data_IF_732931497257
#
_entry.id   IF_732931497257
#
_cell.length_a   1.000
_cell.length_b   1.000
_cell.length_c   1.000
_cell.angle_alpha   90.00
_cell.angle_beta   90.00
_cell.angle_gamma   90.00
#
_symmetry.space_group_name_H-M   'P 1'
#
loop_
_entity.id
_entity.type
_entity.pdbx_description
1 polymer ?
#
# COMPACT_ATOMS: atom_id res chain seq x y z
N UNK A 1 -2.11 7.17 20.32
CA UNK A 1 -1.06 8.16 20.06
C UNK A 1 -1.27 7.86 18.74
N UNK A 2 -0.98 8.81 17.62
CA UNK A 2 -1.12 8.91 16.37
C UNK A 2 0.56 8.60 15.79
N UNK A 3 1.26 7.65 15.87
CA UNK A 3 2.57 7.11 15.15
C UNK A 3 2.28 7.89 13.88
N UNK A 4 2.94 9.01 13.39
CA UNK A 4 3.52 9.69 12.10
C UNK A 4 4.02 8.41 11.67
N UNK A 5 3.44 8.12 10.34
CA UNK A 5 4.01 7.74 9.33
C UNK A 5 5.87 7.54 8.98
N UNK A 6 6.62 6.86 8.90
CA UNK A 6 8.25 7.27 8.63
C UNK A 6 8.07 7.80 7.04
N UNK A 7 9.46 8.98 7.31
CA UNK A 7 9.62 9.43 6.39
C UNK A 7 9.59 9.04 4.55
N UNK A 8 10.58 7.78 4.76
CA UNK A 8 10.47 7.10 3.32
C UNK A 8 9.02 6.81 2.85
N UNK A 9 8.34 6.35 3.81
CA UNK A 9 7.07 5.67 3.40
C UNK A 9 5.97 7.07 2.94
N UNK A 10 6.33 8.38 3.37
CA UNK A 10 5.97 9.02 3.07
C UNK A 10 6.26 9.38 1.75
N UNK A 11 7.31 9.90 1.31
CA UNK A 11 8.32 9.96 0.17
C UNK A 11 7.84 8.25 -0.93
N UNK A 12 7.46 7.57 -0.51
CA UNK A 12 7.05 6.55 -1.61
C UNK A 12 5.66 6.64 -1.91
N UNK A 13 4.58 7.06 -0.92
CA UNK A 13 3.75 7.74 -1.25
C UNK A 13 3.16 9.03 -2.21
N UNK A 14 4.32 9.65 -2.18
CA UNK A 14 4.57 11.07 -3.08
C UNK A 14 4.92 10.30 -4.32
N UNK A 15 5.84 9.58 -4.61
CA UNK A 15 5.90 9.11 -5.96
C UNK A 15 5.04 8.48 -6.38
N UNK A 16 4.30 7.68 -6.10
CA UNK A 16 2.97 6.73 -6.36
C UNK A 16 2.13 7.38 -6.70
N UNK A 17 1.63 8.79 -5.89
CA UNK A 17 1.06 9.86 -6.24
C UNK A 17 1.39 10.35 -7.39
N UNK A 18 2.97 11.44 -7.82
CA UNK A 18 3.23 11.72 -8.87
C UNK A 18 3.16 10.99 -10.18
N UNK A 19 3.01 9.43 -10.12
CA UNK A 19 3.13 8.47 -11.12
C UNK A 19 1.55 8.16 -11.62
N UNK A 20 0.27 9.06 -10.70
CA UNK A 20 -1.12 8.82 -11.37
C UNK A 20 -1.51 7.58 -10.63
N UNK A 21 -1.50 7.63 -9.05
CA UNK A 21 -1.84 6.90 -8.05
C UNK A 21 -3.21 7.46 -7.64
N UNK A 22 -3.72 6.61 -6.44
CA UNK A 22 -4.73 7.25 -5.50
C UNK A 22 -3.85 8.50 -4.65
N UNK A 23 -5.07 9.47 -5.21
CA UNK A 23 -4.76 10.68 -4.44
C UNK A 23 -4.28 10.66 -2.46
N UNK A 24 -5.71 9.65 -2.16
CA UNK A 24 -5.61 9.77 -0.59
C UNK A 24 -4.63 8.72 0.18
N UNK A 25 -3.73 7.94 -0.81
CA UNK A 25 -2.53 7.81 -0.35
C UNK A 25 -1.54 8.70 0.47
N UNK A 26 -1.10 8.21 1.20
CA UNK A 26 -0.32 9.28 1.84
C UNK A 26 1.02 8.46 2.78
N UNK A 27 0.71 7.57 3.13
CA UNK A 27 2.43 6.51 3.28
C UNK A 27 2.39 5.48 2.70
N UNK A 28 3.12 4.51 2.26
CA UNK A 28 3.27 3.04 1.59
C UNK A 28 4.67 3.02 2.75
N UNK A 29 4.66 1.56 3.20
CA UNK A 29 5.36 0.54 3.95
C UNK A 29 5.93 -0.34 3.22
N UNK A 30 7.36 -0.95 2.59
CA UNK A 30 7.19 -2.14 2.69
C UNK A 30 7.78 -2.71 3.76
N UNK A 31 7.32 -3.80 4.28
CA UNK A 31 7.58 -4.82 5.31
C UNK A 31 8.10 -6.06 5.12
N UNK A 32 9.22 -6.39 5.91
CA UNK A 32 9.47 -7.87 5.65
C UNK A 32 8.25 -8.69 6.09
N UNK A 33 7.41 -9.08 5.46
CA UNK A 33 6.41 -10.32 5.48
C UNK A 33 6.66 -11.74 6.09
N UNK A 34 6.19 -12.70 6.44
CA UNK A 34 6.13 -14.20 6.93
C UNK A 34 6.72 -14.99 5.37
N UNK A 35 7.58 -15.90 5.54
CA UNK A 35 8.05 -16.54 4.54
C UNK A 35 9.23 -15.57 3.54
N UNK A 36 9.59 -14.68 3.98
CA UNK A 36 9.97 -13.78 2.85
C UNK A 36 8.86 -13.02 1.92
N UNK A 37 7.77 -13.33 2.01
CA UNK A 37 6.85 -12.47 1.20
C UNK A 37 6.69 -10.96 1.53
N UNK A 38 6.99 -9.75 0.80
CA UNK A 38 6.89 -8.34 1.54
C UNK A 38 5.62 -8.03 1.85
N UNK A 39 5.15 -7.40 2.95
CA UNK A 39 4.23 -6.61 3.39
C UNK A 39 3.82 -5.31 3.32
N UNK A 40 2.59 -5.13 2.14
CA UNK A 40 2.27 -3.58 1.80
C UNK A 40 1.51 -2.98 3.02
N UNK A 41 1.70 -2.43 3.81
CA UNK A 41 0.99 -1.29 4.44
C UNK A 41 1.10 0.04 4.36
N UNK A 42 -0.35 0.41 3.65
CA UNK A 42 -0.93 1.78 2.91
C UNK A 42 -1.67 2.39 3.95
N UNK A 43 -1.54 3.52 4.09
CA UNK A 43 -2.27 4.66 5.07
C UNK A 43 -3.06 5.48 3.83
N UNK A 44 -4.47 5.69 3.84
CA UNK A 44 -5.12 6.06 3.00
C UNK A 44 -5.76 7.36 3.84
N UNK A 45 -6.60 8.27 3.51
CA UNK A 45 -7.59 9.41 3.59
C UNK A 45 -8.85 8.67 3.59
N UNK A 46 -9.03 7.70 3.18
CA UNK A 46 -10.51 7.04 2.88
C UNK A 46 -10.81 6.96 4.53
N UNK A 47 -12.75 6.91 4.69
CA UNK A 47 -13.58 6.91 5.53
C UNK A 47 -13.68 5.19 6.09
N UNK A 48 -14.19 4.70 4.89
CA UNK A 48 -15.07 3.48 4.77
C UNK A 48 -14.69 2.73 3.60
N UNK A 49 -14.58 1.49 3.89
CA UNK A 49 -13.77 -0.04 2.95
C UNK A 49 -15.17 0.06 1.78
N UNK A 50 -14.42 0.29 0.40
CA UNK A 50 -14.79 -0.18 -0.92
C UNK A 50 -13.89 -0.69 -1.31
N UNK A 51 -14.97 -1.55 -2.26
CA UNK A 51 -13.96 -3.08 -2.74
C UNK A 51 -13.97 -2.86 -4.27
N UNK A 52 -14.27 -1.92 -4.76
CA UNK A 52 -13.55 -1.13 -6.09
C UNK A 52 -12.50 -0.37 -6.15
N UNK A 53 -13.29 0.33 -5.13
CA UNK A 53 -11.94 1.44 -4.89
C UNK A 53 -10.42 0.42 -4.63
N UNK A 54 -10.25 -0.69 -3.68
CA UNK A 54 -9.64 -1.51 -3.11
C UNK A 54 -8.72 -1.81 -4.34
N UNK A 55 -9.55 -2.75 -5.28
CA UNK A 55 -8.92 -3.33 -6.54
C UNK A 55 -8.31 -2.35 -7.53
N UNK A 56 -9.08 -0.88 -7.60
CA UNK A 56 -8.41 -0.21 -8.27
C UNK A 56 -6.78 0.25 -7.69
N UNK A 57 -6.55 0.56 -6.62
CA UNK A 57 -5.52 0.98 -5.11
C UNK A 57 -4.64 -0.11 -5.38
N UNK A 58 -5.17 -1.42 -5.36
CA UNK A 58 -4.28 -2.74 -5.52
C UNK A 58 -3.21 -3.15 -7.25
N UNK A 59 -4.17 -2.48 -7.94
CA UNK A 59 -3.65 -2.91 -9.78
C UNK A 59 -2.67 -1.63 -9.75
N UNK A 60 -3.10 -0.56 -9.46
CA UNK A 60 -2.28 0.51 -9.44
C UNK A 60 -0.88 1.01 -8.38
N UNK A 61 -1.00 -0.11 -7.35
CA UNK A 61 0.23 0.35 -6.55
C UNK A 61 0.95 -0.96 -6.60
N UNK A 62 0.45 -2.24 -7.18
CA UNK A 62 1.46 -3.15 -7.49
C UNK A 62 2.21 -2.66 -8.95
N UNK A 63 1.77 -2.37 -10.02
CA UNK A 63 1.95 -1.91 -11.18
C UNK A 63 3.01 -0.92 -10.89
N UNK A 64 2.83 0.39 -9.99
CA UNK A 64 3.47 1.32 -9.48
C UNK A 64 5.43 0.68 -8.84
N UNK A 65 5.18 -0.46 -7.88
CA UNK A 65 6.12 -1.16 -7.03
C UNK A 65 7.32 -1.98 -8.28
N UNK A 66 6.16 -2.77 -9.15
CA UNK A 66 7.13 -3.42 -9.58
C UNK A 66 7.65 -2.39 -10.82
N UNK A 67 6.36 -1.83 -11.76
CA UNK A 67 7.66 -1.53 -13.11
C UNK A 67 8.33 -0.35 -12.67
N UNK A 68 7.98 0.70 -11.84
CA UNK A 68 8.75 2.00 -11.69
C UNK A 68 9.65 1.93 -10.54
N UNK A 69 9.26 0.93 -9.65
CA UNK A 69 10.46 1.21 -8.54
C UNK A 69 11.15 0.22 -8.51
N UNK A 70 10.71 -0.95 -9.61
CA UNK A 70 11.95 -2.66 -9.68
C UNK A 70 11.88 -3.35 -8.64
N UNK A 71 10.31 -3.80 -7.79
CA UNK A 71 10.09 -4.03 -6.84
C UNK A 71 9.50 -5.27 -7.19
N UNK A 72 10.57 -6.63 -6.96
CA UNK A 72 9.94 -7.83 -7.16
C UNK A 72 9.00 -8.74 -6.12
N UNK A 73 7.85 -8.70 -6.45
CA UNK A 73 6.83 -9.10 -6.48
C UNK A 73 6.52 -10.97 -6.62
N UNK A 74 7.29 -11.40 -7.30
CA UNK A 74 6.95 -12.58 -7.96
C UNK A 74 6.72 -14.01 -7.02
N UNK A 75 6.98 -13.59 -5.82
CA UNK A 75 6.54 -14.99 -4.82
C UNK A 75 5.30 -14.73 -3.78
N UNK A 76 4.56 -13.27 -4.61
CA UNK A 76 3.46 -12.69 -4.19
C UNK A 76 3.82 -11.24 -3.19
N UNK A 77 2.47 -10.99 -2.16
CA UNK A 77 2.49 -9.86 -1.44
C UNK A 77 1.38 -10.41 -0.42
N UNK A 78 1.58 -9.43 0.76
CA UNK A 78 0.77 -9.20 1.50
C UNK A 78 0.07 -7.60 1.31
N UNK A 79 -0.91 -7.33 1.48
CA UNK A 79 -1.71 -5.70 1.83
C UNK A 79 -2.48 -5.57 3.11
N UNK A 80 -1.97 -4.26 3.90
CA UNK A 80 -2.89 -4.00 5.01
C UNK A 80 -3.04 -2.61 4.42
N UNK A 81 -4.77 -2.35 4.06
CA UNK A 81 -4.66 -0.67 3.88
C UNK A 81 -5.59 0.18 5.37
N UNK A 82 -5.11 0.88 5.70
CA UNK A 82 -5.36 1.55 6.86
C UNK A 82 -6.25 2.66 6.79
N UNK A 83 -7.75 3.05 6.74
CA UNK A 83 -8.17 4.17 6.77
C UNK A 83 -7.52 5.72 7.36
N UNK A 84 -8.35 6.73 6.96
CA UNK A 84 -7.76 8.16 8.20
C UNK A 84 -7.25 7.54 9.82
N UNK A 85 -8.76 7.23 10.40
CA UNK A 85 -8.66 6.84 11.91
C UNK A 85 -7.58 5.58 12.35
N UNK A 86 -6.79 5.26 11.22
CA UNK A 86 -6.33 4.41 11.50
C UNK A 86 -6.69 2.75 11.47
N UNK A 87 -7.51 2.40 11.47
CA UNK A 87 -9.03 0.99 11.49
C UNK A 87 -8.74 0.60 10.10
N UNK A 88 -8.07 -0.55 9.85
CA UNK A 88 -7.96 -1.86 9.36
C UNK A 88 -9.34 -1.70 8.01
N UNK A 89 -9.46 -1.33 6.77
CA UNK A 89 -10.33 -1.36 5.69
C UNK A 89 -10.02 -2.31 4.99
N UNK A 90 -8.69 -3.10 4.32
CA UNK A 90 -8.90 -4.19 3.63
C UNK A 90 -7.52 -5.02 4.17
N UNK A 91 -7.35 -6.27 4.08
CA UNK A 91 -6.54 -7.14 4.26
C UNK A 91 -6.42 -8.02 2.73
N UNK A 92 -5.42 -8.25 2.10
CA UNK A 92 -4.89 -9.22 0.92
C UNK A 92 -3.63 -9.71 1.53
N UNK A 93 -3.85 -11.18 0.97
CA UNK A 93 -3.45 -12.10 0.74
C UNK A 93 -2.88 -12.59 -0.40
N UNK A 94 -2.18 -12.50 -1.32
CA UNK A 94 -1.71 -12.65 -2.65
C UNK A 94 -0.49 -13.55 -2.71
N UNK A 95 -0.16 -14.37 -2.12
CA UNK A 95 0.85 -15.05 -1.85
C UNK A 95 0.35 -16.79 -3.21
N UNK A 96 1.30 -16.79 -4.11
CA UNK A 96 0.99 -18.11 -4.92
C UNK A 96 1.34 -19.27 -4.36
#
# INVERSE_FOLDING_TARGET
MSTAAPAEAKALAERYRGSGGDEDVYAVEREPGPEGVPLLVVRSRATESDAERFDRLKDSLVFFLVQVEGVSLERGYLMDVFGRDGSLLHRLDART
#
